data_IF_462481184653
#
_entry.id   IF_462481184653
#
_cell.length_a   1.000
_cell.length_b   1.000
_cell.length_c   1.000
_cell.angle_alpha   90.00
_cell.angle_beta   90.00
_cell.angle_gamma   90.00
#
_symmetry.space_group_name_H-M   'P 1'
#
loop_
_entity.id
_entity.type
_entity.pdbx_description
1 polymer ?
#
# COMPACT_ATOMS: atom_id res chain seq x y z
N UNK A 1 -18.76 -24.35 -5.03
CA UNK A 1 -18.28 -25.09 -4.07
C UNK A 1 -16.70 -25.22 -4.35
N UNK A 2 -15.80 -24.44 -3.65
CA UNK A 2 -14.14 -24.28 -4.20
C UNK A 2 -13.93 -25.70 -3.78
N UNK A 3 -13.13 -25.91 -4.90
CA UNK A 3 -12.15 -27.10 -5.04
C UNK A 3 -11.48 -27.50 -3.77
N UNK A 4 -11.60 -27.89 -2.89
CA UNK A 4 -10.72 -28.05 -1.69
C UNK A 4 -9.58 -29.58 -1.56
N UNK A 5 -9.14 -29.28 -2.62
CA UNK A 5 -8.49 -30.53 -3.08
C UNK A 5 -6.92 -30.42 -3.23
N UNK A 6 -5.92 -30.97 -2.34
CA UNK A 6 -4.61 -30.81 -2.15
C UNK A 6 -3.82 -31.59 -3.77
N UNK A 7 -3.01 -29.98 -4.01
CA UNK A 7 -1.98 -30.55 -5.16
C UNK A 7 -0.49 -30.57 -4.23
N UNK A 8 0.17 -31.48 -5.00
CA UNK A 8 1.69 -31.70 -4.80
C UNK A 8 2.62 -30.21 -5.61
N UNK A 9 3.04 -30.06 -4.75
CA UNK A 9 4.08 -28.97 -5.37
C UNK A 9 5.02 -29.47 -6.31
N UNK A 10 5.73 -30.61 -6.00
CA UNK A 10 6.57 -31.19 -6.55
C UNK A 10 6.43 -31.84 -7.97
N UNK A 11 4.90 -32.11 -8.33
CA UNK A 11 4.36 -33.20 -9.44
C UNK A 11 3.34 -32.71 -10.11
N UNK A 12 2.70 -32.10 -8.87
CA UNK A 12 1.51 -31.16 -9.66
C UNK A 12 0.19 -32.18 -9.26
N UNK A 13 0.18 -33.44 -9.01
CA UNK A 13 -0.92 -34.44 -9.08
C UNK A 13 -1.99 -33.75 -7.86
N UNK A 14 -2.81 -33.96 -8.24
CA UNK A 14 -4.42 -33.24 -6.95
C UNK A 14 -4.78 -34.99 -6.65
N UNK A 15 -5.20 -34.99 -5.21
CA UNK A 15 -6.09 -35.92 -4.62
C UNK A 15 -6.61 -36.62 -5.15
N UNK A 16 -7.42 -35.99 -5.61
CA UNK A 16 -8.42 -36.77 -6.37
C UNK A 16 -7.99 -37.70 -7.68
N UNK A 17 -7.02 -37.81 -8.75
CA UNK A 17 -6.61 -38.70 -9.77
C UNK A 17 -5.96 -39.80 -8.70
N UNK A 18 -6.47 -40.40 -7.90
CA UNK A 18 -5.52 -41.25 -7.05
C UNK A 18 -6.99 -42.29 -6.79
N UNK A 19 -6.57 -43.32 -7.33
CA UNK A 19 -7.98 -44.72 -6.22
C UNK A 19 -7.66 -45.23 -5.56
N UNK A 20 -6.39 -44.76 -4.82
CA UNK A 20 -5.90 -45.10 -3.69
C UNK A 20 -5.61 -43.83 -2.43
N UNK A 21 -5.83 -43.92 -1.86
CA UNK A 21 -5.61 -42.57 -0.25
C UNK A 21 -3.85 -42.52 -0.17
N UNK A 22 -3.13 -41.41 -1.00
CA UNK A 22 -2.06 -41.13 -0.93
C UNK A 22 -1.28 -40.37 -0.14
N UNK A 23 -0.71 -40.25 0.55
CA UNK A 23 -0.61 -39.39 2.16
C UNK A 23 0.28 -38.22 1.23
N UNK A 24 -0.19 -36.83 1.80
CA UNK A 24 0.14 -35.42 1.25
C UNK A 24 0.63 -34.96 2.67
N UNK A 25 1.69 -34.36 2.44
CA UNK A 25 2.43 -34.02 3.61
C UNK A 25 2.41 -32.17 3.40
N UNK A 26 2.12 -31.94 4.76
CA UNK A 26 2.49 -30.43 4.81
C UNK A 26 3.85 -29.88 5.11
N UNK A 27 4.10 -28.68 5.23
CA UNK A 27 5.16 -27.87 4.79
C UNK A 27 5.35 -27.94 6.72
N UNK A 28 7.09 -28.25 6.86
CA UNK A 28 7.12 -27.97 8.68
C UNK A 28 7.13 -26.53 8.98
N UNK A 29 6.52 -26.47 10.08
CA UNK A 29 6.61 -24.87 10.91
C UNK A 29 7.92 -24.75 11.30
N UNK A 30 8.76 -25.62 11.60
CA UNK A 30 9.97 -24.70 11.73
C UNK A 30 11.37 -24.24 10.43
N UNK A 31 11.20 -23.17 10.82
CA UNK A 31 11.85 -22.23 9.77
C UNK A 31 13.17 -23.21 8.90
N UNK A 32 13.92 -23.45 9.80
CA UNK A 32 15.42 -23.90 8.91
C UNK A 32 15.05 -25.37 8.35
N UNK A 33 14.37 -26.16 8.99
CA UNK A 33 13.42 -27.22 8.18
C UNK A 33 12.47 -27.34 6.72
N UNK A 34 11.88 -25.90 6.98
CA UNK A 34 11.14 -25.50 6.16
C UNK A 34 11.83 -25.02 5.08
N UNK A 35 12.77 -24.04 4.72
CA UNK A 35 14.13 -23.81 3.83
C UNK A 35 14.58 -25.09 3.16
N UNK A 36 14.97 -25.98 3.83
CA UNK A 36 15.41 -27.05 3.24
C UNK A 36 14.31 -27.40 1.92
N UNK A 37 12.87 -27.88 2.65
CA UNK A 37 12.15 -28.36 1.83
C UNK A 37 11.64 -26.88 1.06
N UNK A 38 11.62 -25.51 0.95
CA UNK A 38 11.90 -24.47 -0.36
C UNK A 38 12.59 -25.01 -1.13
N UNK A 39 14.20 -25.10 -0.44
CA UNK A 39 15.09 -25.32 -1.26
C UNK A 39 15.15 -26.05 -2.32
N UNK A 40 14.67 -27.69 -2.38
CA UNK A 40 14.90 -28.76 -2.52
C UNK A 40 13.62 -28.65 -3.45
N UNK A 41 12.34 -28.33 -3.30
CA UNK A 41 11.36 -28.27 -4.28
C UNK A 41 11.83 -27.85 -5.29
N UNK A 42 12.12 -26.29 -5.32
CA UNK A 42 13.33 -25.94 -6.55
C UNK A 42 12.31 -24.58 -6.80
N UNK A 43 11.05 -24.59 -6.78
CA UNK A 43 10.00 -23.64 -6.94
C UNK A 43 10.33 -22.23 -5.98
N UNK A 44 10.52 -21.13 -6.85
CA UNK A 44 10.74 -19.68 -6.41
C UNK A 44 9.68 -19.49 -5.88
N UNK A 45 8.39 -19.37 -6.31
CA UNK A 45 7.36 -18.93 -5.65
C UNK A 45 7.07 -19.14 -4.37
N UNK A 46 7.34 -20.81 -3.91
CA UNK A 46 7.44 -20.73 -2.59
C UNK A 46 8.60 -20.25 -1.32
N UNK A 47 9.73 -19.34 -1.88
CA UNK A 47 10.59 -18.80 -1.03
C UNK A 47 9.82 -17.68 -0.33
N UNK A 48 8.64 -16.73 -1.08
CA UNK A 48 8.17 -15.56 -0.75
C UNK A 48 7.17 -15.70 0.07
N UNK A 49 6.39 -17.16 0.58
CA UNK A 49 5.62 -17.27 1.58
C UNK A 49 6.23 -17.60 3.11
N UNK A 50 5.32 -17.03 3.73
CA UNK A 50 5.41 -17.08 5.38
C UNK A 50 5.76 -18.80 5.65
N UNK A 51 5.73 -19.05 6.72
CA UNK A 51 6.33 -20.42 6.88
C UNK A 51 5.11 -21.15 7.45
N UNK A 52 3.99 -20.76 7.86
CA UNK A 52 2.50 -20.92 8.37
C UNK A 52 1.80 -21.01 7.00
N UNK A 53 1.71 -19.73 6.07
CA UNK A 53 0.73 -20.10 4.72
C UNK A 53 1.31 -21.34 4.15
N UNK A 54 2.80 -21.45 3.93
CA UNK A 54 3.41 -22.55 3.67
C UNK A 54 2.96 -24.12 4.15
N UNK A 55 2.70 -24.09 5.32
CA UNK A 55 2.16 -25.16 6.23
C UNK A 55 0.75 -25.63 5.76
N UNK A 56 -0.18 -24.57 5.81
CA UNK A 56 -1.69 -24.36 5.48
C UNK A 56 -1.93 -24.80 3.88
N UNK A 57 -1.34 -23.74 2.98
CA UNK A 57 -1.31 -24.46 1.84
C UNK A 57 -1.14 -25.29 0.76
N UNK A 58 0.56 -25.21 1.37
CA UNK A 58 1.23 -26.19 0.39
C UNK A 58 1.32 -27.67 0.90
N UNK A 59 1.39 -28.57 -0.07
CA UNK A 59 1.75 -29.78 0.16
C UNK A 59 2.43 -30.84 -1.32
N UNK A 60 3.31 -31.83 0.18
CA UNK A 60 4.05 -32.62 -1.03
C UNK A 60 3.77 -34.10 -0.76
N UNK A 61 3.48 -34.69 -1.89
CA UNK A 61 2.89 -35.88 -1.97
C UNK A 61 4.20 -37.31 -1.55
N UNK A 62 3.83 -38.40 -1.25
CA UNK A 62 4.46 -39.39 -0.37
C UNK A 62 5.66 -40.10 -0.57
N UNK A 63 5.19 -39.71 -2.56
CA UNK A 63 6.17 -40.26 -3.68
C UNK A 63 7.81 -39.44 -3.80
N UNK A 64 7.45 -38.49 -3.25
CA UNK A 64 8.93 -37.87 -2.87
C UNK A 64 9.60 -37.77 -1.86
N UNK A 65 9.43 -38.60 -0.94
CA UNK A 65 9.71 -39.13 0.78
C UNK A 65 10.52 -40.59 0.44
N UNK A 66 11.16 -40.66 0.95
CA UNK A 66 12.12 -42.44 1.34
C UNK A 66 10.90 -43.31 2.09
N UNK A 67 10.16 -44.31 1.69
CA UNK A 67 9.76 -45.21 2.23
C UNK A 67 10.04 -44.88 3.87
N UNK A 68 11.88 -45.19 4.21
CA UNK A 68 12.27 -44.86 5.70
C UNK A 68 11.96 -43.48 6.29
N UNK A 69 11.44 -42.58 5.82
CA UNK A 69 11.16 -41.40 6.48
C UNK A 69 10.24 -41.12 7.11
N UNK A 70 9.23 -41.75 6.00
CA UNK A 70 7.58 -42.10 6.90
C UNK A 70 7.05 -42.88 8.12
N UNK A 71 6.27 -42.48 8.63
CA UNK A 71 6.23 -43.49 9.96
C UNK A 71 5.64 -44.99 9.42
N UNK A 72 5.76 -45.74 10.53
CA UNK A 72 5.06 -47.12 10.35
C UNK A 72 3.53 -47.14 9.66
N UNK A 73 2.83 -46.34 10.51
CA UNK A 73 1.61 -45.94 10.50
C UNK A 73 0.84 -44.68 8.86
N UNK A 74 1.85 -45.04 8.23
CA UNK A 74 2.00 -44.34 6.73
C UNK A 74 1.45 -43.02 7.30
N UNK A 75 1.19 -42.45 8.60
CA UNK A 75 0.34 -41.06 8.58
C UNK A 75 1.39 -39.66 8.97
N UNK A 76 2.25 -39.53 9.04
CA UNK A 76 3.80 -38.67 9.39
C UNK A 76 4.83 -38.94 8.89
N UNK A 77 5.25 -37.84 8.79
CA UNK A 77 6.74 -37.79 8.22
C UNK A 77 7.87 -37.81 9.76
N UNK A 78 9.41 -38.24 9.32
CA UNK A 78 10.42 -38.05 10.84
C UNK A 78 10.42 -36.63 10.47
N UNK A 79 11.11 -36.37 11.58
CA UNK A 79 11.85 -34.80 11.83
C UNK A 79 12.69 -34.42 10.59
N UNK A 80 13.34 -35.25 10.36
CA UNK A 80 14.95 -35.32 9.30
C UNK A 80 14.26 -35.43 7.87
N UNK A 81 12.84 -35.89 7.26
CA UNK A 81 11.92 -35.91 6.38
C UNK A 81 12.46 -34.41 5.41
N UNK A 82 12.85 -34.72 4.57
CA UNK A 82 13.10 -33.66 3.21
C UNK A 82 12.19 -34.27 2.02
N UNK A 83 11.57 -33.58 0.57
CA UNK A 83 12.00 -34.50 -0.15
C UNK A 83 12.69 -34.61 -1.28
N UNK A 84 13.26 -36.05 -1.41
CA UNK A 84 14.63 -36.20 -2.30
C UNK A 84 14.38 -36.90 -3.59
N UNK A 85 13.46 -37.44 -3.77
CA UNK A 85 12.64 -38.51 -4.84
C UNK A 85 11.78 -37.59 -6.00
N UNK A 86 12.17 -38.37 -7.16
CA UNK A 86 11.39 -37.54 -8.56
C UNK A 86 11.36 -36.01 -8.07
N UNK A 87 12.37 -34.97 -8.53
CA UNK A 87 12.31 -33.76 -7.99
C UNK A 87 12.45 -33.36 -9.64
N UNK A 88 11.09 -31.78 -9.87
CA UNK A 88 10.76 -31.57 -11.19
C UNK A 88 11.71 -30.31 -11.40
N UNK A 89 12.73 -29.79 -10.57
CA UNK A 89 13.34 -28.29 -10.47
C UNK A 89 14.57 -28.74 -9.38
N UNK A 90 15.63 -28.24 -10.16
CA UNK A 90 17.20 -28.13 -9.51
C UNK A 90 16.44 -27.07 -8.21
N UNK A 91 18.16 -27.54 -6.52
CA UNK A 91 17.39 -26.60 -5.75
C UNK A 91 17.56 -25.08 -6.10
N UNK A 92 16.84 -24.39 -5.22
CA UNK A 92 17.34 -22.98 -5.01
C UNK A 92 18.25 -22.43 -4.69
N UNK A 93 19.33 -21.45 -5.30
CA UNK A 93 19.91 -20.60 -5.35
C UNK A 93 20.41 -19.90 -3.55
N UNK A 94 21.15 -20.31 -2.59
CA UNK A 94 21.54 -19.78 -1.61
C UNK A 94 20.78 -18.29 -1.35
N UNK A 95 20.73 -17.29 -2.45
CA UNK A 95 20.50 -15.95 -2.48
C UNK A 95 19.09 -15.79 -1.95
N UNK A 96 18.36 -16.43 -3.19
CA UNK A 96 17.16 -16.81 -3.03
C UNK A 96 16.09 -17.35 -1.25
N UNK A 97 17.11 -18.34 -0.53
CA UNK A 97 16.78 -18.50 0.69
C UNK A 97 17.08 -18.19 1.72
N UNK A 98 18.16 -16.68 1.12
CA UNK A 98 18.35 -15.82 2.25
C UNK A 98 17.28 -14.52 2.51
N UNK A 99 16.51 -14.41 1.25
CA UNK A 99 15.20 -13.51 1.38
C UNK A 99 14.11 -14.64 2.24
N UNK A 100 14.10 -15.95 1.35
CA UNK A 100 12.90 -16.84 2.68
C UNK A 100 13.37 -16.80 3.94
N UNK A 101 15.05 -16.42 4.79
CA UNK A 101 15.01 -16.55 6.04
C UNK A 101 14.96 -15.31 6.27
N UNK A 102 15.23 -13.77 6.02
CA UNK A 102 14.85 -12.28 6.70
C UNK A 102 13.70 -12.40 6.39
N UNK A 103 12.46 -12.96 5.51
CA UNK A 103 11.24 -13.16 5.45
C UNK A 103 10.59 -13.72 7.06
N UNK A 104 11.16 -14.67 7.32
CA UNK A 104 10.76 -15.75 8.59
C UNK A 104 11.66 -15.65 9.57
N UNK A 105 12.28 -14.62 9.65
CA UNK A 105 13.02 -14.07 10.92
C UNK A 105 13.07 -13.48 11.91
N UNK A 106 12.30 -12.54 11.38
CA UNK A 106 11.82 -11.47 12.22
C UNK A 106 10.06 -11.78 13.25
N UNK A 107 10.38 -13.62 13.72
CA UNK A 107 9.39 -13.68 14.74
C UNK A 107 10.49 -13.79 16.06
N UNK A 108 11.35 -13.83 16.31
CA UNK A 108 12.18 -13.89 17.89
C UNK A 108 12.93 -12.56 17.80
N UNK A 109 12.15 -11.78 18.43
CA UNK A 109 13.05 -10.87 19.54
C UNK A 109 12.16 -10.63 20.79
N UNK A 110 12.75 -11.21 21.58
CA UNK A 110 12.29 -11.03 22.78
C UNK A 110 13.42 -10.11 23.46
N UNK A 111 12.29 -8.82 24.45
CA UNK A 111 13.13 -8.04 24.61
C UNK A 111 13.79 -8.05 26.11
N UNK A 112 15.42 -8.37 26.25
CA UNK A 112 16.35 -8.05 26.96
C UNK A 112 17.40 -7.22 26.53
N UNK A 113 17.58 -5.90 26.96
CA UNK A 113 18.62 -5.05 26.66
C UNK A 113 18.16 -3.78 27.33
N UNK A 114 18.62 -3.49 28.88
CA UNK A 114 19.14 -1.85 29.46
C UNK A 114 20.12 -1.82 28.58
N UNK A 115 20.16 -0.66 27.79
CA UNK A 115 21.24 0.15 27.52
C UNK A 115 20.57 1.57 27.95
N UNK A 116 21.77 1.90 28.86
CA UNK A 116 21.45 3.19 29.65
C UNK A 116 22.15 4.25 28.18
N UNK A 117 21.31 4.99 28.32
CA UNK A 117 21.99 6.54 27.59
C UNK A 117 22.07 7.69 28.56
N UNK A 118 23.86 7.71 28.62
CA UNK A 118 23.90 9.05 29.70
C UNK A 118 23.86 9.66 28.47
N UNK A 119 23.06 11.12 29.52
CA UNK A 119 22.67 12.47 28.83
C UNK A 119 23.75 13.09 28.45
N UNK A 120 23.77 14.33 27.87
CA UNK A 120 24.83 15.24 27.76
C UNK A 120 24.53 16.59 27.75
N UNK A 121 24.86 17.23 28.45
CA UNK A 121 23.69 18.63 28.65
C UNK A 121 23.70 19.60 27.53
N UNK A 122 22.73 20.07 27.41
CA UNK A 122 21.91 21.18 26.76
C UNK A 122 23.34 22.63 26.86
N UNK A 123 23.58 22.85 25.82
CA UNK A 123 24.04 24.21 25.59
C UNK A 123 23.40 25.73 24.88
N UNK A 124 22.72 26.70 25.59
CA UNK A 124 22.61 27.56 24.87
C UNK A 124 22.83 28.60 24.77
N UNK A 125 22.42 29.71 23.69
CA UNK A 125 23.01 31.07 23.52
C UNK A 125 22.66 31.26 21.93
N UNK A 126 22.84 32.50 21.49
CA UNK A 126 21.72 33.53 21.92
C UNK A 126 21.01 34.16 20.54
N UNK A 127 20.02 34.97 20.91
CA UNK A 127 19.33 36.14 20.12
C UNK A 127 19.70 37.31 19.21
N UNK A 128 19.60 37.59 18.41
CA UNK A 128 19.41 38.34 17.22
C UNK A 128 18.67 39.26 16.84
N UNK A 129 17.76 40.14 17.80
CA UNK A 129 17.03 40.84 16.85
C UNK A 129 17.04 42.23 15.67
N UNK A 130 16.25 42.32 14.65
CA UNK A 130 16.24 43.09 14.44
C UNK A 130 14.66 42.74 13.52
N UNK A 131 14.19 44.25 12.97
CA UNK A 131 12.45 44.24 11.92
C UNK A 131 12.98 45.94 12.53
N UNK A 132 12.64 46.75 12.04
CA UNK A 132 12.34 46.75 9.92
C UNK A 132 12.32 47.84 9.41
N UNK A 133 12.70 47.95 8.23
CA UNK A 133 12.15 49.37 7.17
C UNK A 133 11.48 49.08 6.14
N UNK A 134 10.25 50.02 6.16
CA UNK A 134 9.01 50.38 5.79
C UNK A 134 10.09 51.48 4.24
N UNK A 135 8.45 51.59 3.28
CA UNK A 135 8.92 52.14 2.32
C UNK A 135 8.96 51.76 0.73
N UNK A 136 7.68 51.74 -0.52
CA UNK A 136 6.38 53.11 -0.34
C UNK A 136 5.87 52.14 -1.71
N UNK A 137 4.92 51.87 -1.51
CA UNK A 137 3.96 52.04 -2.98
C UNK A 137 4.12 53.27 -4.14
N UNK A 138 4.26 53.01 -5.28
CA UNK A 138 3.62 53.88 -6.40
C UNK A 138 3.01 53.01 -7.00
N UNK A 139 1.47 52.83 -7.04
CA UNK A 139 0.77 53.00 -8.71
C UNK A 139 0.90 54.05 -9.98
N UNK A 140 1.22 53.88 -11.06
CA UNK A 140 0.89 54.50 -12.26
C UNK A 140 0.36 54.05 -13.31
N UNK A 141 -0.78 53.53 -13.39
CA UNK A 141 -1.41 53.58 -15.02
C UNK A 141 -1.13 54.61 -15.57
N UNK A 142 -2.02 55.43 -16.74
CA UNK A 142 -2.79 55.13 -17.43
C UNK A 142 -2.70 54.71 -19.14
N UNK A 143 -3.78 53.62 -19.79
CA UNK A 143 -5.01 54.43 -20.75
C UNK A 143 -3.85 54.77 -22.16
N UNK A 144 -4.19 53.42 -22.59
CA UNK A 144 -4.10 53.13 -24.32
C UNK A 144 -5.19 52.33 -24.93
N UNK A 145 -6.75 53.13 -25.32
CA UNK A 145 -7.67 52.41 -26.05
C UNK A 145 -7.39 52.27 -27.27
N UNK A 146 -7.03 51.01 -28.30
CA UNK A 146 -7.53 51.01 -29.73
C UNK A 146 -8.88 50.35 -29.89
N UNK A 147 -9.84 50.70 -30.21
CA UNK A 147 -10.92 50.08 -31.18
C UNK A 147 -10.37 49.43 -32.22
N UNK A 148 -10.99 48.05 -32.56
CA UNK A 148 -10.82 47.72 -33.91
C UNK A 148 -11.66 46.84 -34.17
N UNK A 149 -12.36 47.30 -35.56
CA UNK A 149 -13.79 46.69 -35.77
C UNK A 149 -13.96 45.51 -36.14
N UNK A 150 -15.33 45.27 -35.98
CA UNK A 150 -15.54 43.34 -36.56
C UNK A 150 -15.85 43.84 -38.18
N UNK A 151 -15.51 42.65 -38.74
CA UNK A 151 -16.17 41.96 -39.93
C UNK A 151 -16.23 40.30 -40.04
N UNK A 152 -17.08 40.68 -41.00
CA UNK A 152 -18.00 38.91 -40.51
C UNK A 152 -18.00 37.53 -41.24
N UNK A 153 -18.70 36.94 -40.37
CA UNK A 153 -18.45 35.13 -40.61
C UNK A 153 -18.80 34.92 -41.66
N UNK A 154 -17.93 33.52 -41.68
CA UNK A 154 -18.05 32.76 -42.75
C UNK A 154 -17.91 30.89 -42.20
N UNK A 155 -19.20 30.40 -42.22
CA UNK A 155 -18.95 29.09 -42.24
C UNK A 155 -19.03 28.49 -43.13
N UNK A 156 -18.18 27.31 -42.90
CA UNK A 156 -17.78 25.99 -43.26
C UNK A 156 -17.66 24.79 -42.29
N UNK A 157 -18.21 23.64 -42.88
CA UNK A 157 -19.26 22.71 -41.97
C UNK A 157 -18.27 21.53 -40.71
N UNK A 158 -18.74 21.74 -40.10
CA UNK A 158 -18.46 21.30 -38.59
C UNK A 158 -18.39 18.94 -38.90
N UNK A 159 -17.41 18.61 -38.98
CA UNK A 159 -16.95 18.18 -38.86
C UNK A 159 -16.86 17.86 -37.41
N UNK A 160 -18.02 17.47 -36.72
CA UNK A 160 -17.74 16.91 -34.92
C UNK A 160 -17.02 15.64 -35.14
N UNK A 161 -15.73 15.51 -34.81
CA UNK A 161 -15.13 14.68 -34.17
C UNK A 161 -14.67 15.12 -32.87
N UNK A 162 -16.11 14.19 -31.83
CA UNK A 162 -15.37 14.63 -30.79
C UNK A 162 -14.38 13.89 -30.14
N UNK A 163 -13.48 15.25 -29.50
CA UNK A 163 -12.16 14.50 -29.03
C UNK A 163 -12.80 13.50 -27.90
N UNK A 164 -12.17 12.47 -28.68
CA UNK A 164 -12.14 11.62 -27.49
C UNK A 164 -11.28 11.79 -26.19
N UNK A 165 -11.83 12.62 -25.36
CA UNK A 165 -10.87 12.95 -24.10
C UNK A 165 -10.47 11.72 -23.71
N UNK A 166 -9.13 11.61 -23.41
CA UNK A 166 -8.17 10.01 -23.30
C UNK A 166 -8.04 10.10 -22.08
N UNK A 167 -9.41 9.29 -21.54
CA UNK A 167 -9.85 9.35 -20.03
C UNK A 167 -8.77 8.40 -19.68
N UNK A 168 -8.32 8.93 -18.66
CA UNK A 168 -7.18 7.75 -17.40
C UNK A 168 -7.76 6.74 -16.95
N UNK A 169 -8.09 5.55 -17.20
CA UNK A 169 -8.01 4.81 -16.76
C UNK A 169 -7.92 4.37 -15.54
N UNK A 170 -8.35 4.09 -14.45
CA UNK A 170 -8.12 3.43 -12.83
C UNK A 170 -8.52 2.20 -12.80
N UNK A 171 -7.83 1.39 -12.65
CA UNK A 171 -8.19 0.15 -12.08
C UNK A 171 -8.00 0.22 -10.43
N UNK A 172 -8.81 0.41 -9.44
CA UNK A 172 -9.32 0.82 -8.18
C UNK A 172 -9.82 -0.62 -7.19
N UNK A 173 -9.75 -0.66 -6.07
CA UNK A 173 -11.01 -0.85 -5.28
C UNK A 173 -11.55 0.46 -4.50
N UNK A 174 -12.57 0.41 -3.93
CA UNK A 174 -13.42 1.70 -3.12
C UNK A 174 -12.64 1.89 -1.73
N UNK A 175 -12.50 0.32 -1.13
CA UNK A 175 -12.12 0.67 0.33
C UNK A 175 -10.62 1.27 0.34
N UNK A 176 -9.74 0.77 -0.81
CA UNK A 176 -8.25 0.66 -0.43
C UNK A 176 -7.83 2.37 -0.68
N UNK A 177 -6.93 2.27 0.63
CA UNK A 177 -6.53 3.93 0.98
C UNK A 177 -5.27 4.46 -0.07
N UNK A 178 -4.50 4.05 -0.82
CA UNK A 178 -4.13 4.32 -1.67
C UNK A 178 -4.54 4.31 -2.84
N UNK A 179 -5.79 3.99 -3.59
CA UNK A 179 -6.76 3.94 -4.13
C UNK A 179 -7.44 5.52 -3.90
N UNK A 180 -7.99 5.66 -3.03
CA UNK A 180 -8.35 7.03 -2.27
C UNK A 180 -7.66 8.00 -2.32
N UNK A 181 -6.48 8.03 -2.58
CA UNK A 181 -5.21 8.83 -2.45
C UNK A 181 -5.34 9.54 -4.45
N UNK A 182 -5.31 8.66 -5.15
CA UNK A 182 -5.21 8.70 -6.82
C UNK A 182 -6.77 9.47 -6.92
N UNK A 183 -7.72 8.92 -6.64
CA UNK A 183 -9.43 9.58 -6.78
C UNK A 183 -9.26 10.82 -5.89
N UNK A 184 -8.48 11.45 -4.61
CA UNK A 184 -7.96 12.79 -4.18
C UNK A 184 -7.43 13.89 -5.07
N UNK A 185 -6.21 13.17 -5.00
CA UNK A 185 -5.55 14.10 -6.33
C UNK A 185 -6.01 14.37 -7.76
N UNK A 186 -6.63 13.39 -8.53
CA UNK A 186 -7.21 13.63 -9.93
C UNK A 186 -8.48 14.49 -9.30
N UNK A 187 -9.54 14.69 -8.65
CA UNK A 187 -10.37 15.11 -7.83
C UNK A 187 -9.86 16.90 -7.83
N UNK A 188 -8.48 17.23 -7.14
CA UNK A 188 -7.42 18.49 -6.87
C UNK A 188 -7.29 18.90 -8.17
N UNK A 189 -7.05 17.72 -9.31
CA UNK A 189 -6.47 18.25 -10.62
C UNK A 189 -7.34 18.56 -11.58
N UNK A 190 -9.05 18.52 -11.00
CA UNK A 190 -10.16 17.97 -12.12
C UNK A 190 -10.18 17.22 -13.41
N UNK A 191 -9.45 16.04 -12.77
CA UNK A 191 -8.91 15.06 -13.86
C UNK A 191 -10.70 14.18 -13.24
N UNK A 192 -10.84 13.94 -14.67
CA UNK A 192 -12.07 12.55 -15.22
C UNK A 192 -10.82 12.06 -15.05
N UNK A 193 -11.80 10.42 -14.37
CA UNK A 193 -11.31 9.16 -14.83
C UNK A 193 -11.96 8.26 -14.67
N UNK A 194 -11.28 7.25 -16.10
CA UNK A 194 -12.30 6.22 -16.52
C UNK A 194 -12.27 5.30 -15.20
N UNK A 195 -12.94 5.15 -14.21
CA UNK A 195 -13.04 4.13 -12.99
C UNK A 195 -13.31 3.00 -13.77
N UNK A 196 -12.05 1.61 -13.41
CA UNK A 196 -12.25 0.08 -13.86
C UNK A 196 -12.53 -0.12 -12.30
N UNK A 197 -13.29 -0.74 -11.57
CA UNK A 197 -13.29 -1.67 -10.12
C UNK A 197 -12.82 -2.92 -9.96
N UNK A 198 -12.20 -3.60 -9.72
CA UNK A 198 -11.30 -4.80 -9.30
C UNK A 198 -12.21 -5.23 -7.52
N UNK A 199 -12.42 -6.69 -7.98
CA UNK A 199 -12.73 -7.55 -7.19
C UNK A 199 -12.11 -8.24 -6.82
N UNK A 200 -10.99 -7.98 -5.65
CA UNK A 200 -9.58 -8.63 -4.66
C UNK A 200 -10.28 -9.90 -4.22
N UNK A 201 -11.07 -10.20 -4.08
CA UNK A 201 -11.76 -11.31 -3.09
C UNK A 201 -11.68 -12.38 -4.00
N UNK A 202 -12.10 -12.16 -5.33
CA UNK A 202 -12.17 -13.06 -6.65
C UNK A 202 -10.89 -13.17 -7.29
N UNK A 203 -9.78 -12.63 -6.99
CA UNK A 203 -9.08 -12.80 -7.20
C UNK A 203 -8.68 -12.17 -8.91
N UNK A 204 -9.51 -11.15 -9.51
CA UNK A 204 -9.41 -10.58 -11.08
C UNK A 204 -8.06 -9.64 -11.05
N UNK A 205 -7.41 -8.75 -9.69
CA UNK A 205 -6.03 -8.87 -10.26
C UNK A 205 -4.92 -9.83 -10.47
N UNK A 206 -5.02 -11.06 -10.41
CA UNK A 206 -4.49 -12.20 -10.16
C UNK A 206 -4.62 -12.73 -11.97
N UNK A 207 -5.63 -11.80 -12.81
CA UNK A 207 -5.75 -12.86 -13.79
C UNK A 207 -4.85 -12.31 -14.67
N UNK A 208 -4.52 -12.90 -15.87
CA UNK A 208 -3.53 -12.72 -16.99
C UNK A 208 -3.40 -11.47 -17.82
N UNK A 209 -4.79 -10.37 -18.21
CA UNK A 209 -4.63 -9.43 -18.60
C UNK A 209 -4.43 -8.26 -17.69
N UNK A 210 -4.67 -8.24 -16.00
CA UNK A 210 -4.29 -7.21 -15.33
C UNK A 210 -3.41 -7.40 -15.05
N UNK A 211 -2.36 -8.61 -14.90
CA UNK A 211 -1.05 -9.10 -14.87
C UNK A 211 0.20 -8.57 -15.78
N UNK A 212 -0.25 -8.31 -16.95
CA UNK A 212 0.07 -7.81 -18.00
C UNK A 212 0.26 -6.15 -17.57
N UNK A 213 -0.74 -5.52 -17.42
CA UNK A 213 -0.20 -3.77 -17.01
C UNK A 213 0.27 -3.83 -15.68
N UNK A 214 0.12 -4.55 -14.74
CA UNK A 214 1.16 -4.40 -13.08
C UNK A 214 1.28 -5.79 -12.59
N UNK A 215 2.09 -6.32 -12.93
CA UNK A 215 2.89 -7.42 -12.38
C UNK A 215 3.02 -7.94 -10.90
N UNK A 216 2.98 -6.45 -9.92
CA UNK A 216 2.47 -6.54 -8.37
C UNK A 216 1.63 -6.69 -8.10
N UNK A 217 0.25 -7.18 -9.18
CA UNK A 217 -1.01 -7.11 -9.16
C UNK A 217 -1.92 -6.46 -8.25
N UNK A 218 -1.79 -5.10 -7.60
CA UNK A 218 -2.03 -4.41 -6.56
C UNK A 218 -2.85 -2.91 -7.66
N UNK A 219 -3.86 -2.67 -7.09
CA UNK A 219 -4.44 -1.46 -6.88
C UNK A 219 -4.12 -0.40 -5.75
N UNK A 220 -3.75 0.84 -6.28
CA UNK A 220 -4.30 1.64 -7.41
C UNK A 220 -3.33 1.27 -8.90
N UNK A 221 -3.86 1.26 -10.10
CA UNK A 221 -2.82 1.28 -11.35
C UNK A 221 -3.67 1.76 -12.36
N UNK A 222 -2.84 2.73 -12.74
CA UNK A 222 -3.53 3.72 -13.68
C UNK A 222 -3.13 3.29 -15.26
N UNK A 223 -3.98 3.56 -16.06
CA UNK A 223 -3.66 3.20 -17.65
C UNK A 223 -3.40 4.52 -18.23
N UNK A 224 -2.60 5.77 -18.66
CA UNK A 224 -2.63 7.21 -19.16
C UNK A 224 -2.22 7.03 -20.72
N UNK A 225 -2.79 7.24 -21.56
CA UNK A 225 -2.44 7.01 -23.34
C UNK A 225 -1.38 5.96 -23.30
N UNK A 226 -1.81 4.80 -22.87
CA UNK A 226 -0.93 3.08 -22.95
C UNK A 226 -0.24 3.12 -22.06
N UNK A 227 0.08 4.19 -20.79
CA UNK A 227 1.11 3.76 -20.14
C UNK A 227 0.39 3.62 -18.75
N UNK A 228 1.07 1.92 -18.38
CA UNK A 228 0.59 1.92 -16.85
C UNK A 228 1.24 2.15 -16.13
N UNK A 229 0.79 2.43 -14.81
CA UNK A 229 1.49 2.52 -13.79
C UNK A 229 0.44 2.36 -12.19
N UNK A 230 1.62 1.64 -11.65
CA UNK A 230 1.02 1.87 -9.85
C UNK A 230 1.93 2.15 -8.96
N UNK A 231 1.43 2.32 -7.93
CA UNK A 231 2.17 2.90 -6.59
C UNK A 231 1.77 4.22 -6.53
N UNK A 232 0.84 4.63 -5.10
CA UNK A 232 -0.54 5.76 -5.64
C UNK A 232 0.17 6.62 -5.61
N UNK A 233 1.56 6.61 -4.69
CA UNK A 233 2.13 8.27 -4.42
C UNK A 233 3.05 8.64 -5.35
N UNK A 234 3.38 7.44 -6.78
CA UNK A 234 3.59 7.58 -7.70
C UNK A 234 3.43 8.05 -8.96
N UNK A 235 1.53 7.51 -9.05
CA UNK A 235 0.96 8.37 -9.61
C UNK A 235 0.66 9.36 -9.37
N UNK A 236 0.52 10.05 -8.28
CA UNK A 236 0.40 11.49 -7.85
C UNK A 236 1.21 12.11 -8.11
N UNK A 237 2.60 11.79 -8.18
CA UNK A 237 3.49 12.92 -8.95
C UNK A 237 3.91 13.01 -10.15
N UNK A 238 3.03 12.07 -10.46
CA UNK A 238 2.64 11.93 -11.96
C UNK A 238 1.75 12.90 -12.44
N UNK A 239 0.54 12.40 -11.90
CA UNK A 239 -0.65 13.29 -12.62
C UNK A 239 -0.88 14.64 -12.26
N UNK A 240 0.46 15.45 -10.78
CA UNK A 240 0.85 16.95 -11.01
C UNK A 240 1.69 17.29 -11.85
N UNK A 241 2.79 16.68 -11.96
CA UNK A 241 3.55 17.13 -13.03
C UNK A 241 3.31 17.09 -14.47
N UNK A 242 2.32 16.15 -14.84
CA UNK A 242 1.61 15.78 -16.38
C UNK A 242 0.71 17.06 -16.49
N UNK A 243 -0.45 17.04 -15.60
CA UNK A 243 -1.57 17.73 -15.66
C UNK A 243 -2.07 18.94 -14.74
N UNK A 244 -1.15 19.05 -13.84
CA UNK A 244 -0.99 20.18 -12.55
C UNK A 244 -0.90 21.60 -13.07
N UNK A 245 -0.15 21.94 -14.02
CA UNK A 245 0.14 22.83 -14.95
C UNK A 245 1.15 23.57 -13.83
N UNK A 246 1.64 25.12 -14.05
CA UNK A 246 2.95 25.46 -13.49
C UNK A 246 2.61 26.58 -12.28
N UNK A 247 1.33 26.21 -12.33
CA UNK A 247 0.62 27.40 -10.92
C UNK A 247 -0.31 26.19 -10.18
N UNK A 248 0.33 24.79 -10.19
CA UNK A 248 -0.09 23.90 -9.35
C UNK A 248 0.56 23.96 -7.81
N UNK A 249 -0.16 24.30 -6.79
CA UNK A 249 0.91 23.97 -5.61
C UNK A 249 0.87 22.48 -5.19
N UNK A 250 -0.07 21.78 -5.41
CA UNK A 250 -0.16 20.41 -4.87
C UNK A 250 1.42 19.53 -4.97
N UNK A 251 2.34 19.99 -6.00
CA UNK A 251 3.26 19.31 -5.76
C UNK A 251 4.92 20.28 -6.73
N UNK A 252 5.15 21.42 -5.27
CA UNK A 252 5.75 22.33 -5.74
C UNK A 252 7.32 22.38 -6.41
N UNK A 253 7.71 23.05 -7.26
CA UNK A 253 9.07 23.32 -8.26
C UNK A 253 10.48 22.99 -6.96
N UNK A 254 10.32 24.02 -6.62
CA UNK A 254 10.91 24.53 -5.28
C UNK A 254 11.77 22.87 -4.47
N UNK A 255 12.62 23.59 -4.57
CA UNK A 255 14.06 21.72 -4.56
C UNK A 255 13.63 21.39 -2.85
N UNK A 256 13.31 22.75 -1.97
CA UNK A 256 13.34 22.14 -0.33
C UNK A 256 11.31 22.03 0.03
N UNK A 257 10.78 23.25 -0.90
CA UNK A 257 9.65 22.80 -0.91
C UNK A 257 9.09 21.15 -1.12
N UNK A 258 10.18 20.43 -2.51
CA UNK A 258 9.33 19.27 -3.04
C UNK A 258 10.42 18.57 -2.18
N UNK A 259 11.67 18.41 -1.29
CA UNK A 259 11.70 17.60 -0.87
C UNK A 259 10.98 17.24 0.31
N UNK A 260 9.81 18.06 1.00
CA UNK A 260 9.24 17.73 2.45
C UNK A 260 7.79 17.17 1.97
N UNK A 261 7.64 17.21 0.86
CA UNK A 261 6.39 16.54 0.29
C UNK A 261 6.91 15.51 0.20
N UNK A 262 8.45 14.98 -0.53
CA UNK A 262 8.42 13.67 -0.98
C UNK A 262 8.87 12.79 0.66
N UNK A 263 9.25 13.90 1.68
CA UNK A 263 10.08 13.28 2.43
C UNK A 263 8.35 12.94 3.26
N UNK A 264 6.81 13.66 3.37
CA UNK A 264 5.96 13.16 3.79
C UNK A 264 5.28 12.09 3.57
N UNK A 265 5.28 11.88 2.12
CA UNK A 265 5.03 10.72 0.93
C UNK A 265 5.26 8.98 1.50
N UNK A 266 6.88 9.87 1.58
CA UNK A 266 8.17 8.87 1.99
C UNK A 266 7.78 7.67 3.42
N UNK A 267 7.51 9.01 4.42
CA UNK A 267 6.50 8.45 5.59
C UNK A 267 5.65 7.79 5.69
N UNK A 268 4.38 8.50 4.84
CA UNK A 268 3.14 7.42 4.64
C UNK A 268 3.53 6.06 4.22
N UNK A 269 4.20 5.85 3.18
CA UNK A 269 4.60 4.62 2.90
C UNK A 269 5.54 3.36 3.38
N UNK A 270 6.08 4.49 3.59
CA UNK A 270 7.56 3.27 4.79
C UNK A 270 7.29 3.65 6.23
N UNK A 271 6.44 4.12 7.02
CA UNK A 271 6.12 4.62 8.29
C UNK A 271 4.91 3.89 8.77
N UNK A 272 3.99 5.61 8.31
CA UNK A 272 2.47 5.37 9.10
C UNK A 272 1.84 4.38 8.30
N UNK A 273 1.37 4.22 7.23
CA UNK A 273 0.71 3.31 6.85
C UNK A 273 1.03 1.99 6.57
N UNK A 274 2.10 1.08 6.43
CA UNK A 274 2.41 0.12 6.97
C UNK A 274 2.32 -0.76 8.80
N UNK A 275 3.21 0.90 9.57
CA UNK A 275 2.36 0.51 11.00
C UNK A 275 0.93 -0.37 11.43
N UNK A 276 -0.11 0.81 10.45
CA UNK A 276 -1.31 0.72 10.95
C UNK A 276 -1.76 -0.78 9.90
N UNK A 277 -1.25 -1.32 8.55
CA UNK A 277 -1.65 -2.62 8.54
C UNK A 277 -0.93 -3.53 8.96
N UNK A 278 0.69 -4.01 9.37
CA UNK A 278 0.76 -4.64 10.52
C UNK A 278 0.17 -5.24 11.64
N UNK A 279 -0.64 -3.54 12.16
CA UNK A 279 -1.31 -3.80 13.69
C UNK A 279 -2.68 -4.70 13.27
N UNK A 280 -3.58 -3.57 11.94
CA UNK A 280 -5.02 -4.00 11.79
C UNK A 280 -5.15 -5.22 11.04
N UNK A 281 -4.58 -5.09 10.00
CA UNK A 281 -4.91 -6.13 8.62
C UNK A 281 -4.93 -8.14 9.20
N UNK A 282 -3.60 -8.28 9.77
CA UNK A 282 -3.96 -9.51 10.66
C UNK A 282 -5.26 -9.50 11.55
N UNK A 283 -6.14 -8.92 12.15
CA UNK A 283 -7.29 -8.80 12.71
C UNK A 283 -8.40 -9.17 11.76
N UNK A 284 -8.00 -8.49 10.88
CA UNK A 284 -9.67 -8.54 9.95
C UNK A 284 -9.60 -9.31 8.81
N UNK A 285 -8.63 -9.71 8.53
CA UNK A 285 -8.37 -10.43 7.39
C UNK A 285 -7.40 -11.74 7.86
N UNK A 286 -6.96 -12.32 8.75
CA UNK A 286 -6.10 -13.07 9.15
C UNK A 286 -6.67 -13.74 10.12
N UNK A 287 -7.55 -13.16 11.02
CA UNK A 287 -8.49 -13.38 12.22
C UNK A 287 -7.08 -13.95 13.43
N UNK A 288 -5.95 -12.67 13.47
CA UNK A 288 -5.38 -12.72 14.41
C UNK A 288 -5.85 -11.62 15.40
N UNK A 289 -5.56 -11.82 17.03
CA UNK A 289 -5.70 -10.92 17.98
C UNK A 289 -4.37 -9.30 17.34
N UNK A 290 -5.29 -8.63 18.36
CA UNK A 290 -4.66 -7.22 18.79
C UNK A 290 -3.30 -7.40 19.06
N UNK A 291 -2.30 -6.76 18.00
CA UNK A 291 -0.63 -7.13 19.22
C UNK A 291 -0.12 -5.61 19.70
N UNK A 292 0.13 -6.06 20.79
CA UNK A 292 0.63 -4.95 21.42
C UNK A 292 1.88 -3.97 20.97
N UNK A 293 2.57 -4.73 20.10
CA UNK A 293 4.08 -4.22 19.74
C UNK A 293 3.44 -3.41 18.66
N UNK A 294 2.79 -4.01 17.83
CA UNK A 294 2.22 -3.27 16.31
C UNK A 294 1.64 -2.13 17.00
N UNK A 295 1.02 -2.42 17.72
CA UNK A 295 0.07 -0.94 17.82
C UNK A 295 0.68 -0.31 18.81
N UNK A 296 2.11 -0.06 19.28
CA UNK A 296 2.27 0.58 20.02
C UNK A 296 3.99 1.94 18.32
N UNK A 297 4.17 0.83 17.91
CA UNK A 297 4.62 1.46 16.41
C UNK A 297 3.77 2.24 15.69
N UNK A 298 1.87 2.02 15.83
CA UNK A 298 1.33 2.69 14.87
C UNK A 298 1.23 3.72 15.68
N UNK A 299 1.44 4.03 17.40
CA UNK A 299 1.16 5.37 18.16
C UNK A 299 2.22 6.21 17.86
N UNK A 300 3.91 5.59 17.85
CA UNK A 300 4.58 6.35 17.42
C UNK A 300 4.80 7.04 16.16
N UNK A 301 4.25 6.18 15.07
CA UNK A 301 4.13 7.09 14.28
C UNK A 301 2.76 8.19 13.85
N UNK A 302 1.83 8.07 14.90
CA UNK A 302 0.86 9.30 15.27
C UNK A 302 1.39 9.79 15.53
N UNK A 303 2.33 10.03 16.96
CA UNK A 303 3.31 10.55 17.63
C UNK A 303 4.09 11.70 16.18
N UNK A 304 4.91 11.41 15.90
CA UNK A 304 5.67 11.45 14.72
C UNK A 304 4.70 12.82 13.65
N UNK A 305 3.92 12.26 12.93
CA UNK A 305 2.76 12.71 12.51
C UNK A 305 2.10 14.50 13.13
N UNK A 306 2.12 13.99 14.40
CA UNK A 306 1.54 15.11 15.41
C UNK A 306 2.65 16.15 15.46
N UNK A 307 3.59 15.76 15.85
CA UNK A 307 4.65 16.76 15.50
C UNK A 307 5.03 17.29 14.37
N UNK A 308 4.90 16.86 12.91
CA UNK A 308 5.10 17.41 11.83
C UNK A 308 3.63 18.34 11.29
N UNK A 309 2.65 18.10 12.46
CA UNK A 309 1.71 19.06 12.22
C UNK A 309 2.08 20.62 13.08
N UNK A 310 2.94 20.30 14.21
CA UNK A 310 3.05 21.35 15.13
C UNK A 310 3.10 22.35 14.62
N UNK A 311 2.35 24.07 14.90
CA UNK A 311 2.60 25.06 14.28
C UNK A 311 1.83 25.28 12.90
N UNK A 312 1.62 23.80 12.43
CA UNK A 312 1.09 24.11 10.86
C UNK A 312 0.38 24.08 10.62
N UNK A 313 -0.67 24.32 8.93
CA UNK A 313 -2.07 24.24 8.78
C UNK A 313 -2.18 22.49 8.03
N UNK A 314 -0.98 22.73 7.13
CA UNK A 314 -0.69 21.21 6.32
C UNK A 314 0.26 21.10 6.54
N UNK A 315 0.58 19.30 6.32
CA UNK A 315 1.46 18.58 6.62
C UNK A 315 3.06 18.93 6.16
N UNK A 316 2.87 20.24 5.18
CA UNK A 316 4.28 20.42 4.25
C UNK A 316 4.52 22.13 4.77
N UNK A 317 3.54 22.53 5.64
CA UNK A 317 3.04 24.34 5.67
C UNK A 317 1.56 24.84 5.52
N UNK A 318 1.27 26.00 5.09
CA UNK A 318 0.35 26.81 4.73
C UNK A 318 -0.46 26.82 3.44
N UNK A 319 -0.21 25.25 2.67
CA UNK A 319 -0.54 25.05 1.54
C UNK A 319 -1.02 23.42 1.26
N UNK A 320 -2.29 23.10 0.67
CA UNK A 320 -2.44 21.70 0.48
C UNK A 320 -1.30 21.05 -0.27
N UNK A 321 -0.78 20.07 -0.23
CA UNK A 321 -0.01 19.27 -1.05
C UNK A 321 -0.68 17.84 -1.48
N UNK A 322 0.07 17.32 -2.35
CA UNK A 322 -0.20 15.54 -2.41
C UNK A 322 0.49 14.77 -1.22
N UNK A 323 0.99 15.01 -0.52
CA UNK A 323 1.18 14.77 1.33
C UNK A 323 0.20 14.79 1.85
N UNK A 324 -0.84 15.74 1.92
CA UNK A 324 -2.45 16.12 2.96
C UNK A 324 -2.98 14.55 2.46
N UNK A 325 -3.34 15.36 0.69
CA UNK A 325 -4.08 13.81 0.46
C UNK A 325 -3.80 12.17 0.59
N UNK A 326 -2.79 12.17 0.62
CA UNK A 326 -2.03 10.94 0.87
C UNK A 326 -2.48 10.32 2.18
N UNK A 327 -1.44 11.22 3.27
CA UNK A 327 -1.63 11.29 4.94
C UNK A 327 -3.29 11.43 4.97
N UNK A 328 -4.34 11.76 4.37
CA UNK A 328 -5.93 11.49 4.95
C UNK A 328 -6.44 10.79 4.61
N UNK A 329 -5.83 9.61 3.02
CA UNK A 329 -6.32 8.54 3.10
C UNK A 329 -6.15 7.56 3.70
N UNK A 330 -4.82 7.67 4.74
CA UNK A 330 -4.54 6.53 6.13
C UNK A 330 -5.22 7.25 7.09
N UNK A 331 -5.18 8.12 7.40
CA UNK A 331 -5.64 8.51 8.53
C UNK A 331 -7.14 8.40 8.84
N UNK A 332 -7.50 8.42 7.86
CA UNK A 332 -9.12 8.14 7.70
C UNK A 332 -9.75 7.17 7.96
N UNK A 333 -8.62 5.90 6.78
CA UNK A 333 -8.51 4.03 7.35
C UNK A 333 -8.26 4.12 8.70
N UNK A 334 -7.26 4.63 9.41
CA UNK A 334 -6.96 4.48 10.82
C UNK A 334 -8.29 4.88 11.99
N UNK A 335 -8.43 5.96 11.49
CA UNK A 335 -10.26 6.78 12.40
C UNK A 335 -11.46 5.54 11.70
N UNK A 336 -11.24 4.73 10.82
CA UNK A 336 -12.54 4.09 10.60
C UNK A 336 -12.59 2.33 11.28
N UNK A 337 -11.53 2.27 11.29
CA UNK A 337 -10.42 0.97 12.45
C UNK A 337 -10.72 1.37 13.65
N UNK A 338 -11.32 2.33 14.45
CA UNK A 338 -11.75 3.01 15.37
C UNK A 338 -10.48 3.16 16.29
N UNK A 339 -9.29 3.31 15.84
CA UNK A 339 -8.15 3.86 16.66
C UNK A 339 -8.17 4.93 16.36
N UNK A 340 -8.12 5.45 18.03
CA UNK A 340 -8.40 6.86 18.77
C UNK A 340 -7.51 7.85 17.94
N UNK A 341 -7.80 8.61 17.68
CA UNK A 341 -6.46 9.90 17.18
C UNK A 341 -6.83 11.21 18.34
N UNK A 342 -7.55 10.86 19.69
CA UNK A 342 -7.38 12.15 20.81
C UNK A 342 -6.29 12.27 21.53
N UNK A 343 -5.29 11.22 21.46
CA UNK A 343 -3.97 11.55 22.16
C UNK A 343 -2.94 12.46 20.70
N UNK A 344 -3.15 12.80 19.72
CA UNK A 344 -2.74 13.30 18.74
C UNK A 344 -3.60 14.83 18.21
N UNK A 345 -3.83 16.06 18.95
CA UNK A 345 -4.66 16.87 18.69
C UNK A 345 -3.95 17.90 17.52
N UNK A 346 -3.17 17.76 16.84
CA UNK A 346 -2.76 18.70 15.92
C UNK A 346 -3.36 17.31 14.58
N UNK A 347 -2.95 16.22 14.68
CA UNK A 347 -3.27 15.16 13.90
C UNK A 347 -5.13 15.77 13.72
N UNK A 348 -5.75 15.39 14.75
CA UNK A 348 -7.03 16.20 15.36
C UNK A 348 -7.66 16.94 14.16
N UNK A 349 -7.11 18.16 14.55
CA UNK A 349 -7.05 19.48 13.83
C UNK A 349 -7.01 19.26 12.32
N UNK A 350 -6.04 18.65 12.12
CA UNK A 350 -5.73 18.61 10.89
C UNK A 350 -6.65 17.64 10.15
N UNK A 351 -6.76 16.63 10.17
CA UNK A 351 -8.06 15.84 10.09
C UNK A 351 -9.57 16.21 9.57
N UNK A 352 -9.82 17.07 10.25
CA UNK A 352 -11.25 17.65 10.56
C UNK A 352 -11.10 19.30 9.25
N UNK A 353 -9.96 19.47 9.48
CA UNK A 353 -9.21 20.44 8.69
C UNK A 353 -9.14 19.76 6.39
N UNK A 354 -9.37 18.61 6.69
CA UNK A 354 -8.96 17.69 5.61
C UNK A 354 -10.38 17.41 5.15
N UNK A 355 -11.15 17.08 5.64
CA UNK A 355 -12.49 16.81 5.74
C UNK A 355 -13.52 17.90 5.07
N UNK A 356 -12.65 19.00 5.14
CA UNK A 356 -13.67 19.99 4.77
C UNK A 356 -12.83 20.95 3.42
N UNK A 357 -11.56 20.99 3.29
CA UNK A 357 -10.28 21.50 2.58
C UNK A 357 -9.77 20.26 1.44
N UNK A 358 -9.64 19.03 1.83
CA UNK A 358 -9.47 18.22 0.56
C UNK A 358 -10.39 18.11 -0.70
N UNK A 359 -10.25 18.49 -2.06
CA UNK A 359 -11.47 18.70 -3.37
C UNK A 359 -12.21 16.99 -3.25
N UNK A 360 -13.31 17.42 -3.39
CA UNK A 360 -14.16 16.44 -3.57
C UNK A 360 -14.00 15.31 -2.27
N UNK A 361 -13.73 15.76 -0.98
CA UNK A 361 -13.87 14.58 0.08
C UNK A 361 -14.53 13.52 -0.44
N UNK A 362 -15.56 13.95 0.04
CA UNK A 362 -17.02 13.18 0.31
C UNK A 362 -16.83 11.97 -0.99
N UNK A 363 -16.38 12.05 -2.61
CA UNK A 363 -16.93 11.27 -3.31
C UNK A 363 -15.51 10.48 -3.53
N UNK A 364 -14.40 11.10 -3.61
CA UNK A 364 -13.24 10.69 -3.61
C UNK A 364 -12.60 9.85 -2.09
N UNK A 365 -13.09 10.01 -0.88
CA UNK A 365 -12.49 9.86 0.01
C UNK A 365 -13.59 8.92 1.26
N UNK A 366 -14.55 9.68 1.17
CA UNK A 366 -15.59 9.33 2.50
C UNK A 366 -16.42 8.13 2.01
N UNK A 367 -16.86 8.25 0.82
CA UNK A 367 -17.65 6.76 -0.12
C UNK A 367 -16.92 5.74 0.60
N UNK A 368 -15.65 5.42 -0.17
CA UNK A 368 -14.40 4.34 -0.04
C UNK A 368 -14.42 3.82 1.32
N UNK A 369 -14.23 4.96 2.42
CA UNK A 369 -14.33 4.79 4.19
C UNK A 369 -15.20 3.78 4.23
N UNK A 370 -16.99 4.02 3.91
CA UNK A 370 -17.88 3.42 4.01
C UNK A 370 -17.86 2.09 3.54
N UNK A 371 -17.62 1.34 2.61
CA UNK A 371 -17.23 0.63 2.09
C UNK A 371 -16.10 -0.14 2.63
N UNK A 372 -14.99 0.38 3.22
CA UNK A 372 -14.43 0.04 4.19
C UNK A 372 -14.93 -0.54 5.34
N UNK A 373 -15.50 0.27 6.05
CA UNK A 373 -16.21 0.08 7.30
C UNK A 373 -17.30 -0.86 6.88
N UNK A 374 -17.90 -0.98 5.94
CA UNK A 374 -18.49 -2.59 5.33
C UNK A 374 -18.07 -3.31 5.83
N UNK A 375 -16.48 -3.82 4.76
CA UNK A 375 -15.69 -4.75 4.30
C UNK A 375 -15.44 -4.89 6.49
N UNK A 376 -14.84 -4.38 7.14
CA UNK A 376 -14.76 -4.86 8.26
C UNK A 376 -15.91 -4.84 9.01
N UNK A 377 -17.10 -5.15 9.06
CA UNK A 377 -18.10 -5.55 9.40
C UNK A 377 -18.26 -6.78 9.37
N UNK A 378 -18.18 -6.67 7.75
CA UNK A 378 -18.90 -8.28 7.14
C UNK A 378 -17.31 -9.94 7.49
N UNK A 379 -16.24 -8.82 7.79
CA UNK A 379 -15.28 -10.00 7.84
C UNK A 379 -15.21 -10.62 9.23
N UNK A 380 -15.49 -8.84 10.37
CA UNK A 380 -15.72 -9.83 12.06
C UNK A 380 -16.73 -10.45 11.92
N UNK A 381 -17.82 -10.60 11.49
CA UNK A 381 -19.38 -11.67 11.54
C UNK A 381 -18.64 -12.94 11.36
N UNK A 382 -18.00 -13.29 10.17
CA UNK A 382 -17.52 -13.98 9.41
C UNK A 382 -16.42 -14.88 10.38
N UNK A 383 -15.93 -14.46 11.27
CA UNK A 383 -15.02 -14.48 12.07
C UNK A 383 -15.73 -15.08 13.83
N UNK A 384 -16.59 -14.70 13.99
CA UNK A 384 -17.51 -15.12 15.54
C UNK A 384 -18.17 -16.00 15.26
N UNK A 385 -18.67 -16.55 13.57
CA UNK A 385 -18.84 -17.86 13.41
C UNK A 385 -17.54 -19.00 13.56
#
# INVERSE_FOLDING_TARGET
MPDTHRTCEVCGIKERHLNEKRFFARFPLDVNRCKEWVKIVGKEDLAYLQVHMLHDLKHVCEVHFSRREITKSKKRLKKRAVPKLNLTLPPLRDEILFQFLQLNSQADVTPQGQFEVQAVPSASMPASSSQPSSLEKTDVTPQGQFEVQAVPSASMPTSSVNPVEMAIDLYFTAGSAPCRVVLLVAAALDLQLNLKPLNLWEGEQLQADFLKLNPQHTVPTIVDEGFPLWESRAISRYLVNKYGGDSSSLYPKDLMARALVDQRLDFDIGTLYPRFAQYFYPQVFGGGKPDAASLKKLEEALVFLNAFLEGQKYVTGDVLTIADLSLVATISTIDAAEISLKSYPNVEKWFELMKTTAPDYQNANQKGIDEFKKLIAQMKAKTEL
#
